data_IF_535089020582
#
_entry.id   IF_535089020582
#
_cell.length_a   1.000
_cell.length_b   1.000
_cell.length_c   1.000
_cell.angle_alpha   90.00
_cell.angle_beta   90.00
_cell.angle_gamma   90.00
#
_symmetry.space_group_name_H-M   'P 1'
#
loop_
_entity.id
_entity.type
_entity.pdbx_description
1 polymer ?
#
# COMPACT_ATOMS: atom_id res chain seq x y z
N UNK A 1 -9.61 16.07 19.50
CA UNK A 1 -8.61 14.86 18.85
C UNK A 1 -8.48 13.91 20.23
N UNK A 2 -8.37 12.82 19.76
CA UNK A 2 -8.05 11.45 20.34
C UNK A 2 -6.33 11.81 20.18
N UNK A 3 -5.49 11.38 20.97
CA UNK A 3 -3.91 10.98 21.03
C UNK A 3 -3.60 10.69 19.74
N UNK A 4 -4.33 9.80 19.67
CA UNK A 4 -4.49 8.72 18.40
C UNK A 4 -4.61 9.44 17.03
N UNK A 5 -5.22 10.31 17.19
CA UNK A 5 -5.97 11.24 15.69
C UNK A 5 -4.55 12.16 15.47
N UNK A 6 -4.16 12.69 16.58
CA UNK A 6 -2.64 13.44 16.39
C UNK A 6 -1.31 12.46 15.78
N UNK A 7 -1.78 11.19 16.08
CA UNK A 7 -0.34 10.50 15.78
C UNK A 7 -0.82 9.93 14.72
N UNK A 8 -1.65 9.42 14.14
CA UNK A 8 -2.01 9.29 12.42
C UNK A 8 -1.81 10.24 11.48
N UNK A 9 -2.35 11.66 11.98
CA UNK A 9 -2.39 12.73 11.13
C UNK A 9 -0.82 12.79 10.85
N UNK A 10 0.02 12.70 11.88
CA UNK A 10 1.30 12.92 11.84
C UNK A 10 2.24 11.71 10.89
N UNK A 11 2.05 11.20 11.04
CA UNK A 11 2.48 9.41 10.37
C UNK A 11 2.03 9.39 8.58
N UNK A 12 0.83 10.12 8.73
CA UNK A 12 0.12 10.59 6.97
C UNK A 12 0.93 11.77 6.69
N UNK A 13 1.16 12.70 7.07
CA UNK A 13 1.72 14.06 6.65
C UNK A 13 3.85 13.38 6.62
N UNK A 14 3.90 12.49 7.64
CA UNK A 14 5.37 12.10 7.18
C UNK A 14 5.63 11.35 5.64
N UNK A 15 4.47 10.34 5.79
CA UNK A 15 4.43 9.67 4.40
C UNK A 15 4.25 10.47 3.47
N UNK A 16 3.17 11.73 3.19
CA UNK A 16 3.04 12.66 1.89
C UNK A 16 4.46 12.91 1.90
N UNK A 17 5.62 13.72 2.57
CA UNK A 17 6.62 14.19 2.03
C UNK A 17 7.68 13.23 1.92
N UNK A 18 7.94 12.45 2.54
CA UNK A 18 8.84 11.41 2.34
C UNK A 18 8.27 10.28 1.88
N UNK A 19 7.09 9.66 1.33
CA UNK A 19 6.89 8.69 0.44
C UNK A 19 7.65 8.49 -1.13
N UNK A 20 8.16 9.66 -1.96
CA UNK A 20 8.57 9.71 -3.03
C UNK A 20 9.70 9.32 -3.23
N UNK A 21 10.34 9.99 -2.06
CA UNK A 21 12.11 9.97 -1.83
C UNK A 21 12.45 7.90 -1.35
N UNK A 22 11.45 7.53 -1.04
CA UNK A 22 11.99 6.62 -0.34
C UNK A 22 11.58 4.59 -1.66
N UNK A 23 13.34 4.52 -1.37
CA UNK A 23 13.19 3.42 -2.52
C UNK A 23 12.66 2.18 -2.05
N UNK A 24 12.88 1.33 -1.26
CA UNK A 24 12.41 0.54 -0.84
C UNK A 24 10.50 0.33 -0.97
N UNK A 25 10.33 -0.83 -2.43
CA UNK A 25 9.01 -1.02 -2.74
C UNK A 25 8.02 -1.81 -1.77
N UNK A 26 8.81 -2.89 -1.08
CA UNK A 26 8.27 -3.90 -0.17
C UNK A 26 7.16 -3.65 0.69
N UNK A 27 7.05 -4.76 1.86
CA UNK A 27 5.82 -4.42 2.80
C UNK A 27 6.24 -3.78 3.79
N UNK A 28 7.08 -4.08 4.55
CA UNK A 28 7.18 -4.26 5.95
C UNK A 28 8.12 -2.81 6.19
N UNK A 29 9.22 -2.22 5.51
CA UNK A 29 9.31 -0.85 5.49
C UNK A 29 9.75 -0.14 4.40
N UNK A 30 8.56 -0.36 2.99
CA UNK A 30 8.74 0.08 2.17
C UNK A 30 7.48 0.83 1.53
N UNK A 31 6.79 1.16 0.52
CA UNK A 31 5.75 2.01 -0.08
C UNK A 31 4.91 0.90 0.37
N UNK A 32 4.82 -0.37 -0.19
CA UNK A 32 3.19 -1.21 -0.23
C UNK A 32 2.56 -0.62 1.23
N UNK A 33 3.60 -0.97 2.56
CA UNK A 33 3.15 -0.50 3.89
C UNK A 33 2.75 0.97 3.85
N UNK A 34 2.90 1.61 2.80
CA UNK A 34 2.55 3.24 2.81
C UNK A 34 0.91 3.06 2.04
N UNK A 35 1.26 2.45 1.19
CA UNK A 35 -0.19 2.08 0.22
C UNK A 35 -1.56 1.87 1.55
N UNK A 36 -0.75 0.68 2.23
CA UNK A 36 -1.82 -0.13 3.13
C UNK A 36 -2.39 1.05 4.03
N UNK A 37 -1.85 2.21 4.59
CA UNK A 37 -2.02 2.72 5.35
C UNK A 37 -2.65 3.79 5.05
N UNK A 38 -2.52 4.45 3.75
CA UNK A 38 -3.29 5.61 3.11
C UNK A 38 -4.91 4.93 2.42
N UNK A 39 -4.63 3.88 2.58
CA UNK A 39 -6.14 3.33 2.25
C UNK A 39 -7.20 3.46 3.35
N UNK A 40 -6.76 2.98 4.33
CA UNK A 40 -7.01 2.87 5.52
C UNK A 40 -7.79 4.21 6.15
N UNK A 41 -6.02 5.23 5.97
CA UNK A 41 -6.15 6.37 6.88
C UNK A 41 -7.52 7.22 6.27
N UNK A 42 -7.74 6.87 4.38
CA UNK A 42 -8.77 7.59 2.89
C UNK A 42 -10.33 7.24 4.35
N UNK A 43 -10.28 5.85 4.31
CA UNK A 43 -11.34 5.56 5.21
C UNK A 43 -12.09 5.87 6.20
N UNK A 44 -10.73 5.71 7.17
CA UNK A 44 -11.22 6.54 8.78
C UNK A 44 -11.78 8.38 9.26
N UNK A 45 -10.69 8.82 7.94
CA UNK A 45 -11.27 10.30 7.59
C UNK A 45 -12.06 10.47 6.92
N UNK A 46 -12.51 10.11 6.17
CA UNK A 46 -13.63 10.01 4.81
C UNK A 46 -12.89 10.89 3.75
N UNK A 47 -11.71 10.94 3.72
CA UNK A 47 -11.21 11.92 2.50
C UNK A 47 -10.59 11.22 1.74
N UNK A 48 -10.70 11.02 0.56
CA UNK A 48 -10.82 10.77 -0.84
C UNK A 48 -8.97 11.22 -1.51
N UNK A 49 -8.88 11.94 -1.15
CA UNK A 49 -7.07 12.38 -0.80
C UNK A 49 -6.06 11.74 -0.83
N UNK A 50 -6.53 11.24 0.01
CA UNK A 50 -5.75 10.16 0.96
C UNK A 50 -5.87 8.69 -0.09
N UNK A 51 -6.75 8.66 -0.72
CA UNK A 51 -6.94 7.25 -1.54
C UNK A 51 -5.68 7.43 -2.92
N UNK A 52 -6.64 8.72 -3.51
CA UNK A 52 -5.46 9.03 -4.54
C UNK A 52 -3.87 8.70 -4.40
N UNK A 53 -3.55 9.30 -3.32
CA UNK A 53 -1.88 8.80 -2.90
C UNK A 53 -1.79 7.71 -2.73
N UNK A 54 -2.74 6.61 -2.11
CA UNK A 54 -2.04 5.58 -2.39
C UNK A 54 -2.62 4.68 -3.68
N UNK A 55 -2.85 5.03 -4.87
CA UNK A 55 -3.07 4.73 -5.60
C UNK A 55 -1.92 5.35 -6.41
N UNK A 56 -1.60 6.46 -6.48
CA UNK A 56 -0.17 6.97 -7.03
C UNK A 56 0.83 6.31 -6.37
N UNK A 57 1.11 6.12 -4.71
CA UNK A 57 2.28 4.93 -4.42
C UNK A 57 2.34 3.33 -5.41
N UNK A 58 1.09 2.88 -5.13
CA UNK A 58 0.69 1.44 -5.90
C UNK A 58 1.43 1.40 -7.20
N UNK A 59 0.91 2.46 -7.76
CA UNK A 59 1.50 2.34 -9.73
C UNK A 59 2.90 2.61 -9.45
N UNK A 60 3.34 3.53 -8.60
CA UNK A 60 5.05 3.79 -8.32
C UNK A 60 5.58 2.52 -8.42
N UNK A 61 4.68 1.61 -7.39
CA UNK A 61 5.70 0.36 -7.29
C UNK A 61 5.56 -0.34 -7.95
N UNK A 62 4.07 -0.95 -8.85
CA UNK A 62 3.97 -1.57 -9.92
C UNK A 62 5.16 -1.14 -11.35
N UNK A 63 5.20 0.34 -11.73
CA UNK A 63 6.36 0.49 -12.85
C UNK A 63 7.56 0.64 -12.55
N UNK A 64 7.76 0.20 -11.22
CA UNK A 64 9.18 0.55 -10.55
C UNK A 64 9.60 -1.45 -10.19
N UNK A 65 8.63 -2.48 -10.48
CA UNK A 65 9.35 -3.85 -10.71
C UNK A 65 9.93 -3.96 -11.57
N UNK A 66 10.72 -5.00 -11.37
CA UNK A 66 11.70 -5.38 -12.38
C UNK A 66 12.44 -6.99 -12.03
N UNK A 67 12.54 -7.63 -13.09
CA UNK A 67 13.46 -9.29 -12.91
C UNK A 67 14.07 -9.53 -11.91
N UNK A 68 14.63 -8.46 -11.56
CA UNK A 68 15.98 -8.72 -10.18
C UNK A 68 15.11 -8.24 -8.65
N UNK A 69 13.67 -8.11 -8.94
CA UNK A 69 13.10 -7.47 -7.61
C UNK A 69 13.20 -8.81 -6.78
N UNK A 70 13.51 -8.25 -4.99
CA UNK A 70 13.85 -9.65 -4.21
C UNK A 70 12.25 -10.35 -4.59
N UNK A 71 12.59 -12.00 -4.35
CA UNK A 71 11.01 -12.72 -4.06
C UNK A 71 10.82 -12.67 -2.08
N UNK A 72 11.29 -11.96 -1.48
CA UNK A 72 11.25 -11.72 0.08
C UNK A 72 9.98 -11.22 0.39
N UNK A 73 9.37 -11.40 1.50
CA UNK A 73 8.02 -10.64 2.11
C UNK A 73 8.18 -9.67 2.51
N UNK A 74 10.16 -8.94 2.59
CA UNK A 74 9.81 -7.90 3.93
C UNK A 74 10.03 -6.60 3.05
N UNK A 75 10.89 -6.91 1.72
CA UNK A 75 11.19 -5.70 0.76
C UNK A 75 10.98 -6.49 -0.64
N UNK A 76 10.37 -7.25 -0.96
CA UNK A 76 9.95 -7.73 -2.46
C UNK A 76 8.77 -8.22 -2.73
N UNK A 77 8.85 -8.72 -3.97
CA UNK A 77 7.26 -9.44 -4.47
C UNK A 77 6.78 -10.09 -3.71
N UNK A 78 6.73 -10.99 -2.99
CA UNK A 78 5.82 -11.57 -1.91
C UNK A 78 5.01 -10.90 -1.11
N UNK A 79 5.97 -9.86 -0.57
CA UNK A 79 4.95 -8.39 0.28
C UNK A 79 4.24 -7.64 -0.21
N UNK A 80 4.89 -7.42 -1.59
CA UNK A 80 4.10 -6.88 -2.46
C UNK A 80 2.92 -7.14 -2.84
N UNK A 81 2.74 -8.57 -3.43
CA UNK A 81 1.76 -9.72 -3.74
C UNK A 81 0.59 -9.68 -2.60
N UNK A 82 1.16 -9.82 -1.15
CA UNK A 82 0.58 -9.98 -0.13
C UNK A 82 -0.01 -8.72 -0.02
N UNK A 83 0.40 -7.89 0.03
CA UNK A 83 -0.49 -6.36 0.12
C UNK A 83 -1.47 -5.90 -0.63
N UNK A 84 -1.00 -6.60 -1.94
CA UNK A 84 -2.48 -6.52 -2.89
C UNK A 84 -3.50 -7.08 -2.45
N UNK A 85 -3.15 -8.50 -2.70
CA UNK A 85 -4.60 -9.20 -1.83
C UNK A 85 -4.98 -9.04 -0.71
N UNK A 86 -4.36 -8.76 0.47
CA UNK A 86 -5.20 -7.69 1.29
C UNK A 86 -6.20 -6.45 1.10
N UNK A 87 -5.72 -5.79 0.29
CA UNK A 87 -5.80 -4.47 0.31
C UNK A 87 -7.30 -5.28 -0.39
N UNK A 88 -7.37 -5.61 -1.60
CA UNK A 88 -8.23 -6.70 -2.20
C UNK A 88 -9.51 -7.20 -1.26
N UNK A 89 -9.15 -8.13 -0.46
CA UNK A 89 -9.92 -8.58 0.74
C UNK A 89 -10.33 -7.61 1.88
N UNK A 90 -9.91 -6.58 1.67
CA UNK A 90 -10.53 -5.51 2.43
C UNK A 90 -11.49 -4.15 1.49
N UNK A 91 -11.63 -4.92 0.07
CA UNK A 91 -12.52 -4.33 -0.23
C UNK A 91 -12.16 -2.35 -0.60
N UNK A 92 -10.85 -2.67 -0.51
CA UNK A 92 -10.40 -1.19 -0.78
C UNK A 92 -9.89 -1.14 -2.95
N UNK A 93 -9.83 -2.34 -3.31
CA UNK A 93 -9.98 -2.49 -4.51
C UNK A 93 -10.66 -3.58 -5.40
N UNK A 94 -11.59 -3.44 -6.25
CA UNK A 94 -11.85 -4.30 -7.19
C UNK A 94 -10.94 -4.82 -8.02
N UNK A 95 -11.46 -6.38 -8.24
CA UNK A 95 -10.90 -7.38 -8.85
C UNK A 95 -11.73 -7.72 -9.26
N UNK A 96 -11.09 -9.20 -10.59
CA UNK A 96 -12.05 -10.35 -10.23
C UNK A 96 -11.39 -11.51 -9.48
N UNK A 97 -11.70 -11.12 -8.27
CA UNK A 97 -10.87 -12.21 -7.22
C UNK A 97 -10.99 -13.79 -7.79
N UNK A 98 -11.92 -13.90 -8.70
CA UNK A 98 -12.36 -15.85 -9.18
C UNK A 98 -11.22 -15.54 -10.28
N UNK A 99 -10.54 -15.17 -11.01
CA UNK A 99 -10.22 -15.26 -12.38
C UNK A 99 -8.42 -15.13 -11.71
N UNK A 100 -8.47 -14.02 -10.89
CA UNK A 100 -6.63 -13.89 -10.17
C UNK A 100 -6.42 -15.03 -9.24
N UNK A 101 -7.40 -15.64 -8.71
CA UNK A 101 -6.96 -17.08 -7.61
C UNK A 101 -7.30 -17.94 -8.35
N UNK A 102 -7.63 -18.40 -9.36
CA UNK A 102 -8.47 -19.39 -9.87
C UNK A 102 -7.29 -20.68 -9.68
N UNK A 103 -6.09 -20.38 -10.38
CA UNK A 103 -5.13 -21.57 -9.82
C UNK A 103 -4.48 -21.76 -8.65
N UNK A 104 -4.80 -21.35 -7.63
CA UNK A 104 -4.15 -21.01 -5.84
C UNK A 104 -4.43 -21.85 -5.27
N UNK A 105 -5.28 -22.74 -5.86
CA UNK A 105 -6.19 -24.12 -4.92
C UNK A 105 -5.34 -25.42 -5.63
#
# INVERSE_FOLDING_TARGET
>A
MADDDVLLEKIANHYLFYGSFHSDLGLYNGKMGMVIFFFHYARYTGNSLYEDFAEEFLNEILESLHTETPISFKRGLAGIGWGMLYLIKQGFMETDIQETFKDMD
#
